data_IF_871989277888
#
_entry.id   IF_871989277888
#
_cell.length_a   1.000
_cell.length_b   1.000
_cell.length_c   1.000
_cell.angle_alpha   90.00
_cell.angle_beta   90.00
_cell.angle_gamma   90.00
#
_symmetry.space_group_name_H-M   'P 1'
#
loop_
_entity.id
_entity.type
_entity.pdbx_description
1 polymer ?
#
# COMPACT_ATOMS: atom_id res chain seq x y z
N UNK A 1 -4.52 2.52 13.49
CA UNK A 1 -3.29 3.08 12.29
C UNK A 1 -4.22 3.05 11.32
N UNK A 2 -4.13 4.03 10.39
CA UNK A 2 -4.25 4.54 8.91
C UNK A 2 -3.38 4.57 8.10
N UNK A 3 -3.37 3.75 6.74
CA UNK A 3 -2.66 3.67 5.75
C UNK A 3 -3.10 4.73 4.90
N UNK A 4 -1.81 5.31 4.25
CA UNK A 4 -2.19 6.18 2.94
C UNK A 4 -1.44 5.08 1.98
N UNK A 5 -1.96 5.05 0.93
CA UNK A 5 -1.12 4.75 -0.35
C UNK A 5 -1.38 5.19 -1.52
N UNK A 6 -0.23 5.89 -1.69
CA UNK A 6 -0.05 6.53 -3.14
C UNK A 6 0.82 6.27 -4.69
N UNK A 7 0.35 6.69 -5.34
CA UNK A 7 0.97 5.89 -7.00
C UNK A 7 1.45 8.05 -7.13
N UNK A 8 2.81 7.97 -7.58
CA UNK A 8 3.41 8.79 -8.45
C UNK A 8 4.56 8.67 -9.42
N UNK A 9 4.59 9.77 -9.99
CA UNK A 9 5.97 9.88 -11.03
C UNK A 9 6.80 10.63 -10.71
N UNK A 10 7.62 9.62 -10.55
CA UNK A 10 9.17 10.32 -9.75
C UNK A 10 10.27 11.02 -11.00
N UNK A 11 10.76 10.32 -11.87
CA UNK A 11 11.32 10.74 -12.86
C UNK A 11 11.70 9.75 -13.87
N UNK A 12 11.39 10.99 -15.20
CA UNK A 12 11.21 10.33 -16.42
C UNK A 12 9.88 9.23 -16.34
N UNK A 13 10.17 8.41 -16.84
CA UNK A 13 9.43 7.16 -17.07
C UNK A 13 8.72 6.39 -15.96
N UNK A 14 9.86 6.69 -14.86
CA UNK A 14 9.94 5.84 -13.68
C UNK A 14 8.25 6.48 -12.14
N UNK A 15 7.88 5.17 -11.66
CA UNK A 15 6.73 5.41 -10.97
C UNK A 15 7.15 5.04 -9.83
N UNK A 16 6.52 5.81 -8.49
CA UNK A 16 6.50 5.09 -7.33
C UNK A 16 5.51 4.47 -6.79
N UNK A 17 5.23 3.85 -5.93
CA UNK A 17 3.99 3.49 -5.47
C UNK A 17 4.33 3.11 -3.68
N UNK A 18 3.77 3.64 -3.13
CA UNK A 18 4.27 3.78 -1.69
C UNK A 18 3.04 3.19 -0.67
N UNK A 19 3.22 2.23 0.44
CA UNK A 19 2.26 2.08 1.46
C UNK A 19 2.86 2.95 2.67
N UNK A 20 2.14 4.00 3.00
CA UNK A 20 2.49 4.43 4.48
C UNK A 20 1.54 4.57 5.42
N UNK A 21 2.06 5.15 6.98
CA UNK A 21 1.23 5.08 7.66
C UNK A 21 1.81 6.53 8.32
N UNK A 22 1.12 8.00 8.50
CA UNK A 22 1.37 8.68 9.61
C UNK A 22 1.26 8.06 11.23
N UNK A 23 2.24 8.08 11.90
CA UNK A 23 2.14 7.94 13.36
C UNK A 23 2.51 9.48 14.19
N UNK A 24 1.04 9.59 14.67
CA UNK A 24 0.72 10.91 15.41
C UNK A 24 1.79 10.93 16.60
N UNK A 25 1.98 9.84 17.14
CA UNK A 25 2.43 9.55 18.54
C UNK A 25 4.50 10.35 18.43
N UNK A 26 4.54 10.23 17.29
CA UNK A 26 6.31 10.41 17.08
C UNK A 26 5.87 11.50 15.62
N UNK A 27 5.04 12.05 15.51
CA UNK A 27 5.20 12.81 14.40
C UNK A 27 5.68 12.56 13.26
N UNK A 28 5.80 11.27 12.57
CA UNK A 28 6.61 10.54 11.14
C UNK A 28 5.87 9.76 10.93
N UNK A 29 6.46 9.77 9.60
CA UNK A 29 5.84 9.01 8.24
C UNK A 29 6.65 7.36 8.63
N UNK A 30 5.58 6.34 8.51
CA UNK A 30 6.37 5.12 8.92
C UNK A 30 6.33 4.67 7.43
N UNK A 31 7.09 4.03 6.27
CA UNK A 31 6.37 3.12 4.61
C UNK A 31 7.29 2.27 5.12
N UNK A 32 5.74 1.18 5.00
CA UNK A 32 5.88 -0.08 5.13
C UNK A 32 6.71 -0.50 3.88
N UNK A 33 5.96 -0.05 2.43
CA UNK A 33 6.29 -0.58 1.19
C UNK A 33 6.07 0.46 -0.14
N UNK A 34 7.73 0.50 -1.10
CA UNK A 34 8.03 1.67 -1.98
C UNK A 34 8.25 0.62 -2.44
N UNK A 35 7.84 0.47 -3.81
CA UNK A 35 8.06 0.42 -5.83
C UNK A 35 8.28 1.23 -5.72
N UNK A 36 9.15 1.05 -7.37
CA UNK A 36 9.19 1.10 -8.09
C UNK A 36 8.92 0.51 -9.44
N UNK A 37 8.23 1.57 -10.04
CA UNK A 37 7.84 0.87 -12.27
C UNK A 37 7.67 1.95 -12.68
N UNK A 38 8.04 1.42 -13.87
CA UNK A 38 7.64 2.23 -15.74
C UNK A 38 6.25 1.88 -15.74
N UNK A 39 5.25 0.55 -15.80
CA UNK A 39 4.05 0.55 -15.57
C UNK A 39 3.34 1.01 -15.42
N UNK A 40 2.23 1.70 -16.02
CA UNK A 40 1.49 2.64 -15.32
C UNK A 40 -0.42 1.90 -15.83
N UNK A 41 -0.71 0.66 -15.62
CA UNK A 41 -1.69 -0.25 -16.11
C UNK A 41 -2.10 -0.57 -14.93
N UNK A 42 -3.82 -0.27 -14.97
CA UNK A 42 -4.36 -1.13 -13.72
C UNK A 42 -3.92 -2.42 -13.80
N UNK A 43 -3.79 -3.27 -14.66
CA UNK A 43 -3.23 -4.97 -14.11
C UNK A 43 -1.98 -4.72 -13.56
N UNK A 44 -1.02 -3.62 -13.68
CA UNK A 44 0.56 -3.69 -12.93
C UNK A 44 0.06 -3.45 -11.27
N UNK A 45 -0.35 -2.35 -11.43
CA UNK A 45 -1.41 -1.89 -9.92
C UNK A 45 -1.90 -2.93 -9.42
N UNK A 46 -2.85 -3.99 -9.94
CA UNK A 46 -3.43 -5.11 -8.82
C UNK A 46 -2.34 -5.96 -8.74
N UNK A 47 -1.45 -6.78 -10.07
CA UNK A 47 -0.68 -7.46 -9.96
C UNK A 47 0.24 -7.38 -8.49
N UNK A 48 1.28 -5.99 -8.28
CA UNK A 48 1.63 -5.30 -7.55
C UNK A 48 0.67 -5.94 -5.76
N UNK A 49 -0.44 -5.07 -5.81
CA UNK A 49 -1.10 -5.12 -4.96
C UNK A 49 -1.63 -6.55 -4.31
N UNK A 50 -1.63 -7.38 -4.91
CA UNK A 50 -2.17 -9.29 -5.27
C UNK A 50 -0.83 -9.85 -4.65
N UNK A 51 0.67 -9.64 -5.20
CA UNK A 51 1.67 -9.97 -4.83
C UNK A 51 2.19 -9.41 -3.53
N UNK A 52 1.81 -7.90 -3.29
CA UNK A 52 2.21 -7.75 -1.75
C UNK A 52 1.32 -8.45 -0.52
N UNK A 53 0.17 -8.58 -0.87
CA UNK A 53 -0.96 -8.89 0.40
C UNK A 53 -0.86 -10.64 0.44
N UNK A 54 -1.21 -11.48 -0.60
CA UNK A 54 -0.36 -12.79 -1.05
C UNK A 54 0.59 -13.17 0.64
N UNK A 55 1.82 -12.32 -0.48
CA UNK A 55 3.11 -12.05 0.53
C UNK A 55 2.66 -12.24 2.37
N UNK A 56 2.13 -11.10 2.37
CA UNK A 56 1.75 -10.63 4.01
C UNK A 56 0.62 -11.98 4.49
N UNK A 57 -0.06 -12.33 3.97
CA UNK A 57 -1.22 -13.14 4.10
C UNK A 57 -0.55 -15.10 4.85
N UNK A 58 0.36 -15.13 3.45
CA UNK A 58 0.98 -16.10 3.82
C UNK A 58 1.98 -16.38 5.04
N UNK A 59 2.60 -15.10 5.44
CA UNK A 59 3.44 -15.02 6.60
C UNK A 59 2.80 -14.93 8.06
N UNK A 60 1.36 -14.30 8.26
CA UNK A 60 1.01 -14.15 9.54
C UNK A 60 0.07 -15.68 9.15
N UNK A 61 -0.73 -16.04 8.17
CA UNK A 61 -1.06 -17.25 7.97
C UNK A 61 -3.02 -17.11 7.87
N UNK A 62 -3.27 -15.93 7.94
CA UNK A 62 -4.06 -15.39 8.20
C UNK A 62 -4.64 -14.58 6.91
N UNK A 63 -6.15 -13.96 6.31
CA UNK A 63 -6.11 -13.52 5.34
C UNK A 63 -6.14 -11.69 6.10
N UNK A 64 -5.66 -10.92 5.03
CA UNK A 64 -5.53 -9.34 5.59
C UNK A 64 -6.79 -8.88 4.92
N UNK A 65 -6.94 -8.20 6.16
CA UNK A 65 -8.77 -7.72 5.65
C UNK A 65 -8.40 -5.97 5.87
N UNK A 66 -8.95 -5.17 5.06
CA UNK A 66 -9.31 -3.85 5.13
C UNK A 66 -10.60 -3.49 6.02
N UNK A 67 -10.53 -2.40 6.90
CA UNK A 67 -11.59 -2.30 7.48
C UNK A 67 -12.72 -1.72 6.99
N UNK A 68 -12.65 -0.70 5.92
CA UNK A 68 -13.67 0.00 4.75
C UNK A 68 -14.50 -1.05 4.38
N UNK A 69 -13.61 -2.04 3.91
CA UNK A 69 -14.35 -3.03 3.22
C UNK A 69 -15.51 -4.67 4.21
N UNK A 70 -14.35 -4.60 4.92
CA UNK A 70 -15.01 -5.84 5.78
C UNK A 70 -15.50 -6.05 7.24
N UNK A 71 -15.05 -4.45 7.66
CA UNK A 71 -15.67 -3.99 9.08
C UNK A 71 -14.32 -4.40 9.97
N UNK A 72 -13.20 -4.68 9.83
CA UNK A 72 -11.93 -5.71 10.52
C UNK A 72 -11.12 -5.54 9.77
N UNK A 73 -9.69 -5.25 10.30
CA UNK A 73 -8.55 -4.94 9.89
C UNK A 73 -7.54 -3.85 9.59
N UNK A 74 -7.53 -3.17 8.61
CA UNK A 74 -6.63 -1.70 8.60
C UNK A 74 -7.11 -1.04 7.82
N UNK A 75 -7.15 0.05 8.50
CA UNK A 75 -8.04 1.28 8.10
C UNK A 75 -7.25 1.65 6.90
N UNK A 76 -7.90 2.20 6.04
CA UNK A 76 -6.76 2.85 4.82
C UNK A 76 -7.79 3.79 4.42
N UNK A 77 -7.02 4.99 3.67
CA UNK A 77 -7.04 6.23 3.33
C UNK A 77 -6.41 6.21 2.70
N UNK A 78 -7.08 6.27 0.87
CA UNK A 78 -6.78 6.58 -0.27
C UNK A 78 -7.23 7.69 -0.56
N UNK A 79 -5.59 8.48 -0.98
CA UNK A 79 -5.72 9.74 -1.01
C UNK A 79 -5.10 9.84 -2.74
N UNK A 80 -6.02 10.29 -3.23
CA UNK A 80 -6.06 10.60 -4.44
C UNK A 80 -5.13 11.64 -5.30
#
# INVERSE_FOLDING_TARGET
>A
MEIDMAFKRINGNTNEWKISAYLPRIQKILTFVRIFTNVETAQAYQNLFDDLFRCVEKDIGETFNFHHIHGKGLGCVLTD
#
